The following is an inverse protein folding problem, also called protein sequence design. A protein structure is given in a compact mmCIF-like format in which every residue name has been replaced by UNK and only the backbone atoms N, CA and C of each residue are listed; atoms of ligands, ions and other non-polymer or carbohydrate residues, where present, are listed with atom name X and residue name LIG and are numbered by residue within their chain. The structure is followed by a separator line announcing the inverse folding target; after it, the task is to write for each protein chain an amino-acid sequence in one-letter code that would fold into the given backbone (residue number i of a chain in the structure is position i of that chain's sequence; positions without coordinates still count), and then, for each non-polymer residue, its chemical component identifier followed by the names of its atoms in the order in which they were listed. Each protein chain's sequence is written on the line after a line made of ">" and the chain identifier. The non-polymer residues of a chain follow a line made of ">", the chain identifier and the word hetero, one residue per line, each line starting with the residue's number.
data_IF_293339273381
#
_entry.id   IF_293339273381
#
_cell.length_a   1.000
_cell.length_b   1.000
_cell.length_c   1.000
_cell.angle_alpha   90.00
_cell.angle_beta   90.00
_cell.angle_gamma   90.00
#
_symmetry.space_group_name_H-M   'P 1'
#
loop_
_entity.id
_entity.type
_entity.pdbx_description
1 polymer ?
#
# COMPACT_ATOMS: atom_id res chain seq x y z
N UNK A 1 -17.21 -11.76 9.21
CA UNK A 1 -16.12 -11.37 9.86
C UNK A 1 -16.13 -9.53 10.24
N UNK A 2 -14.98 -10.16 12.03
CA UNK A 2 -14.72 -9.15 12.19
C UNK A 2 -13.55 -8.21 11.54
N UNK A 3 -13.54 -7.44 10.86
CA UNK A 3 -12.81 -6.46 9.84
C UNK A 3 -11.35 -6.77 10.59
N UNK A 4 -11.32 -6.40 11.57
CA UNK A 4 -9.73 -6.71 12.24
C UNK A 4 -9.43 -7.96 11.59
N UNK A 5 -9.30 -9.37 11.53
CA UNK A 5 -8.81 -10.20 10.76
C UNK A 5 -8.60 -10.40 9.93
N UNK A 6 -10.04 -9.13 8.24
CA UNK A 6 -9.38 -9.92 7.22
C UNK A 6 -7.98 -8.44 6.91
N UNK A 7 -7.46 -7.19 7.65
CA UNK A 7 -6.44 -6.90 7.87
C UNK A 7 -4.83 -7.35 8.56
N UNK A 8 -5.16 -8.02 9.27
CA UNK A 8 -4.29 -9.40 9.79
C UNK A 8 -3.75 -10.26 8.75
N UNK A 9 -5.01 -11.44 7.97
CA UNK A 9 -4.57 -11.67 6.79
C UNK A 9 -4.14 -10.51 5.78
N UNK A 10 -4.21 -9.49 5.35
CA UNK A 10 -3.36 -8.63 4.44
C UNK A 10 -2.14 -8.73 4.88
N UNK A 11 -1.89 -8.29 6.22
CA UNK A 11 -0.86 -7.64 6.66
C UNK A 11 0.41 -9.09 6.71
N UNK A 12 -0.35 -10.11 6.81
CA UNK A 12 0.34 -11.60 6.59
C UNK A 12 1.08 -11.76 5.35
N UNK A 13 -0.05 -11.81 4.57
CA UNK A 13 0.53 -11.79 2.88
C UNK A 13 1.08 -10.57 3.01
N UNK A 14 1.24 -9.40 2.81
CA UNK A 14 2.02 -8.53 2.81
C UNK A 14 3.82 -8.53 3.67
N UNK A 15 3.85 -9.11 4.52
CA UNK A 15 4.94 -9.05 5.28
C UNK A 15 5.72 -10.56 4.56
N UNK A 16 4.85 -11.72 3.97
CA UNK A 16 6.01 -12.82 3.30
C UNK A 16 6.19 -12.33 2.10
N UNK A 17 5.38 -11.41 1.37
CA UNK A 17 5.57 -11.14 -0.25
C UNK A 17 7.00 -9.79 -0.13
N UNK A 18 6.91 -9.38 0.77
CA UNK A 18 7.69 -8.36 1.19
C UNK A 18 9.21 -8.82 1.11
N UNK A 19 9.11 -9.67 2.44
CA UNK A 19 10.51 -10.70 2.57
C UNK A 19 10.52 -11.72 1.74
N UNK A 20 9.62 -12.40 0.90
CA UNK A 20 10.15 -12.86 -0.47
C UNK A 20 11.11 -12.18 -1.45
N UNK A 21 10.33 -11.04 -1.50
CA UNK A 21 10.99 -9.68 -2.78
C UNK A 21 12.05 -9.40 -2.02
N UNK A 22 12.20 -9.25 -0.39
CA UNK A 22 13.68 -8.83 -0.54
C UNK A 22 14.41 -9.93 -0.67
N UNK A 23 14.57 -10.73 -0.47
CA UNK A 23 15.54 -12.38 -0.55
C UNK A 23 15.53 -12.08 -2.14
N UNK A 24 14.53 -12.16 -2.92
CA UNK A 24 14.48 -12.34 -4.34
C UNK A 24 15.99 -11.43 -4.80
N UNK A 25 15.94 -10.26 -4.70
CA UNK A 25 17.06 -8.86 -4.91
C UNK A 25 18.34 -9.85 -4.65
N UNK A 26 18.74 -10.37 -3.38
CA UNK A 26 19.96 -11.01 -2.85
C UNK A 26 20.14 -12.18 -4.18
N UNK A 27 19.29 -13.04 -4.24
CA UNK A 27 19.30 -14.06 -5.17
C UNK A 27 19.43 -13.65 -6.68
N UNK A 28 18.69 -13.01 -6.99
CA UNK A 28 18.50 -12.38 -8.17
C UNK A 28 17.67 -13.49 -9.45
N UNK A 29 16.79 -14.77 -8.70
CA UNK A 29 15.78 -15.50 -8.93
C UNK A 29 14.58 -14.88 -9.03
N UNK A 30 14.35 -14.74 -10.61
CA UNK A 30 13.21 -14.31 -11.19
C UNK A 30 11.97 -14.56 -10.54
N UNK A 31 11.55 -16.41 -10.13
CA UNK A 31 10.98 -16.76 -9.84
C UNK A 31 10.63 -16.97 -8.75
N UNK A 32 11.44 -16.30 -7.63
CA UNK A 32 10.75 -15.68 -6.00
C UNK A 32 10.37 -14.40 -6.09
N UNK A 33 10.72 -13.59 -7.16
CA UNK A 33 10.06 -12.39 -7.29
C UNK A 33 8.62 -12.11 -7.62
N UNK A 34 8.04 -13.38 -8.59
CA UNK A 34 7.15 -13.33 -8.96
C UNK A 34 6.36 -13.92 -7.91
N UNK A 35 7.08 -14.93 -6.75
CA UNK A 35 5.74 -15.18 -6.09
C UNK A 35 5.89 -14.00 -4.83
N UNK A 36 6.88 -13.24 -4.88
CA UNK A 36 6.27 -12.28 -4.22
C UNK A 36 5.18 -11.33 -4.49
N UNK A 37 5.58 -10.48 -5.53
CA UNK A 37 4.34 -10.28 -6.32
C UNK A 37 3.17 -10.74 -6.10
N UNK A 38 2.83 -12.16 -6.10
CA UNK A 38 1.40 -12.65 -6.51
C UNK A 38 1.48 -12.28 -4.40
N UNK A 39 1.82 -13.07 -3.90
CA UNK A 39 1.20 -12.60 -2.54
C UNK A 39 1.37 -10.94 -1.85
N UNK A 40 1.91 -10.19 -2.58
CA UNK A 40 1.42 -8.86 -2.44
C UNK A 40 0.11 -8.63 -3.26
N UNK A 41 -0.27 -9.23 -3.85
CA UNK A 41 -1.49 -8.97 -4.70
C UNK A 41 -2.75 -9.86 -3.99
N UNK A 42 -2.12 -10.73 -3.09
CA UNK A 42 -3.33 -11.45 -2.64
C UNK A 42 -3.75 -11.14 -1.56
N UNK A 43 -2.68 -10.27 -0.49
CA UNK A 43 -2.50 -9.27 0.29
C UNK A 43 -3.34 -8.03 0.52
N UNK A 44 -3.19 -7.24 -1.28
CA UNK A 44 -4.18 -6.15 -1.60
C UNK A 44 -5.51 -6.44 -1.96
N UNK A 45 -6.09 -7.96 -2.30
CA UNK A 45 -7.11 -8.51 -2.26
C UNK A 45 -7.49 -8.63 -0.42
N UNK A 46 -7.22 -8.99 -0.15
CA UNK A 46 -7.26 -9.29 1.15
C UNK A 46 -7.89 -7.36 1.89
N UNK A 47 -7.01 -7.10 1.65
CA UNK A 47 -6.80 -5.73 1.89
C UNK A 47 -8.01 -4.86 1.89
N UNK A 48 -8.58 -4.97 0.21
CA UNK A 48 -9.33 -4.21 -0.60
C UNK A 48 -11.00 -5.07 -0.01
N UNK A 49 -11.09 -5.81 0.53
CA UNK A 49 -12.20 -6.76 1.38
C UNK A 49 -12.41 -6.06 2.65
N UNK A 50 -11.22 -5.75 3.29
CA UNK A 50 -11.02 -4.80 4.12
C UNK A 50 -11.64 -3.50 4.43
N UNK A 51 -11.24 -2.86 3.48
CA UNK A 51 -11.78 -1.41 3.02
C UNK A 51 -13.23 -1.54 2.73
N UNK A 52 -13.90 -2.53 1.98
CA UNK A 52 -14.91 -2.84 1.55
C UNK A 52 -16.00 -2.76 2.75
N UNK A 53 -15.72 -3.49 3.89
CA UNK A 53 -16.28 -3.81 4.85
C UNK A 53 -16.20 -2.73 5.87
N UNK A 54 -15.48 -1.69 5.64
CA UNK A 54 -15.66 -0.52 6.28
C UNK A 54 -16.55 0.87 5.84
N UNK A 55 -16.23 0.51 4.73
CA UNK A 55 -16.98 1.71 3.76
C UNK A 55 -18.61 1.15 3.91
N UNK A 56 -19.12 -0.28 4.06
CA UNK A 56 -20.17 -0.57 4.56
C UNK A 56 -21.02 -0.72 5.37
N UNK A 57 -20.09 -0.32 6.38
CA UNK A 57 -20.56 0.03 8.08
C UNK A 57 -20.54 1.69 8.32
N UNK A 58 -19.67 2.35 8.26
CA UNK A 58 -19.54 3.71 7.88
C UNK A 58 -20.15 4.54 6.92
N UNK A 59 -20.52 4.06 5.70
CA UNK A 59 -21.02 4.78 4.72
C UNK A 59 -19.78 5.56 4.14
N UNK A 60 -18.29 5.68 4.31
CA UNK A 60 -17.34 6.35 4.24
C UNK A 60 -16.09 5.36 4.18
N UNK A 61 -14.90 6.41 2.70
CA UNK A 61 -13.62 5.32 2.98
C UNK A 61 -12.87 5.33 3.99
N UNK A 62 -12.36 4.81 4.66
CA UNK A 62 -11.24 4.36 5.87
C UNK A 62 -10.06 6.00 5.70
N UNK A 63 -10.54 6.85 6.30
CA UNK A 63 -9.66 8.15 5.76
C UNK A 63 -10.19 9.13 7.19
N UNK A 64 -10.77 8.56 8.11
CA UNK A 64 -11.23 9.40 9.31
C UNK A 64 -10.20 10.23 10.67
N UNK A 65 -9.38 8.58 10.60
CA UNK A 65 -7.97 8.93 11.72
C UNK A 65 -6.92 8.43 10.92
N UNK A 66 -5.73 8.49 11.67
CA UNK A 66 -4.65 8.50 11.21
C UNK A 66 -4.18 6.99 10.79
N UNK A 67 -4.34 5.86 11.57
CA UNK A 67 -4.45 4.43 11.09
C UNK A 67 -5.41 4.22 10.10
N UNK A 68 -6.52 4.58 9.73
CA UNK A 68 -7.74 4.65 8.37
C UNK A 68 -6.61 4.78 7.43
N UNK A 69 -6.30 5.89 7.56
CA UNK A 69 -5.59 7.04 6.47
C UNK A 69 -4.55 6.31 6.01
N UNK A 70 -3.77 6.00 7.35
CA UNK A 70 -2.27 5.25 6.60
C UNK A 70 -2.40 3.70 6.02
N UNK A 71 -3.87 3.54 5.87
CA UNK A 71 -4.06 2.23 5.29
C UNK A 71 -4.46 2.58 4.29
N UNK A 72 -5.45 3.54 4.04
CA UNK A 72 -5.82 3.73 2.10
C UNK A 72 -4.61 4.14 1.73
N UNK A 73 -3.86 4.86 2.00
CA UNK A 73 -2.60 5.18 1.54
C UNK A 73 -1.95 4.02 1.39
N UNK A 74 -1.42 3.05 2.06
CA UNK A 74 -0.73 1.58 1.76
C UNK A 74 -1.21 0.99 0.42
N UNK A 75 -2.77 1.17 0.81
CA UNK A 75 -3.46 0.39 -0.72
C UNK A 75 -3.71 1.42 -1.96
N UNK A 76 -3.75 2.29 -1.77
CA UNK A 76 -3.10 3.30 -2.83
C UNK A 76 -1.72 3.24 -3.22
N UNK A 77 -0.53 3.36 -2.99
CA UNK A 77 0.36 3.33 -3.38
C UNK A 77 0.91 1.58 -4.17
N UNK A 78 0.66 0.64 -3.46
CA UNK A 78 0.63 -0.58 -4.38
C UNK A 78 -0.51 -0.58 -5.42
N UNK A 79 -1.79 0.10 -5.75
CA UNK A 79 -2.10 -0.09 -6.61
C UNK A 79 -1.15 0.78 -7.74
N UNK A 80 -1.12 1.89 -7.45
CA UNK A 80 0.13 3.15 -8.55
C UNK A 80 0.98 1.97 -8.66
N UNK A 81 1.78 1.06 -8.20
CA UNK A 81 2.61 0.07 -8.58
C UNK A 81 2.55 -0.68 -9.36
N UNK A 82 1.31 -1.68 -8.49
CA UNK A 82 0.81 -2.39 -9.78
C UNK A 82 0.51 -2.03 -11.39
N UNK A 83 -0.28 -0.43 -11.18
CA UNK A 83 -0.59 0.09 -12.68
C UNK A 83 1.09 0.35 -13.59
N UNK A 84 1.55 0.80 -12.49
CA UNK A 84 3.40 0.84 -13.14
C UNK A 84 3.97 -0.42 -13.62
N UNK A 85 4.05 -1.00 -12.89
CA UNK A 85 4.26 -2.45 -12.86
C UNK A 85 3.25 -3.42 -14.50
N UNK A 86 2.27 -3.16 -14.55
CA UNK A 86 1.91 -3.76 -15.81
C UNK A 86 2.34 -3.07 -17.01
N UNK A 87 2.52 -1.72 -16.89
CA UNK A 87 2.56 -1.21 -17.63
C UNK A 87 3.70 -0.48 -18.58
N UNK A 88 4.77 -0.69 -17.33
CA UNK A 88 6.18 -0.79 -18.10
C UNK A 88 6.95 -1.62 -17.30
N UNK A 89 6.42 -2.72 -17.05
CA UNK A 89 7.24 -3.92 -16.33
C UNK A 89 8.61 -3.66 -15.68
N UNK A 90 8.34 -2.71 -14.93
CA UNK A 90 9.51 -2.46 -14.08
C UNK A 90 9.60 -2.90 -12.34
N UNK A 91 10.30 -4.09 -11.73
CA UNK A 91 10.18 -4.63 -11.09
C UNK A 91 11.40 -4.25 -10.38
N UNK A 92 12.09 -3.01 -10.25
CA UNK A 92 12.53 -2.47 -9.12
C UNK A 92 11.86 -1.75 -8.13
N UNK A 93 10.90 -1.06 -8.48
CA UNK A 93 10.23 -0.86 -7.65
C UNK A 93 9.56 -1.55 -6.14
N UNK A 94 9.40 -3.27 -6.73
CA UNK A 94 9.27 -3.17 -5.25
C UNK A 94 10.25 -3.40 -3.67
N UNK A 95 11.51 -3.50 -4.18
CA UNK A 95 12.47 -3.33 -3.10
C UNK A 95 12.10 -1.79 -2.36
N UNK A 96 11.41 -0.52 -2.60
CA UNK A 96 11.40 0.67 -1.95
C UNK A 96 9.71 0.41 -1.68
N UNK A 97 8.62 -0.33 -2.55
CA UNK A 97 7.14 0.23 -1.97
C UNK A 97 6.91 -0.97 -1.65
N UNK A 98 7.24 -2.05 -1.31
CA UNK A 98 6.60 -3.59 -0.57
C UNK A 98 6.98 -3.20 1.17
N UNK A 99 7.87 -2.67 1.51
CA UNK A 99 8.38 -2.61 2.75
C UNK A 99 7.71 -1.47 3.08
N UNK A 100 7.43 0.41 2.15
CA UNK A 100 6.60 1.36 2.48
C UNK A 100 4.81 0.96 2.89
N UNK A 101 4.46 -0.23 1.93
CA UNK A 101 2.85 -0.24 2.07
C UNK A 101 2.88 -1.65 3.61
N UNK A 102 4.12 -2.18 3.61
CA UNK A 102 3.86 -3.02 4.48
C UNK A 102 4.01 -2.21 5.67
N UNK A 103 4.82 -1.24 6.31
CA UNK A 103 5.26 -0.37 7.55
C UNK A 103 3.53 0.68 7.25
N UNK A 104 3.22 1.21 6.37
CA UNK A 104 1.74 2.07 6.32
C UNK A 104 1.33 0.69 7.24
N UNK A 105 0.81 -0.47 6.49
CA UNK A 105 -0.32 -1.65 7.12
C UNK A 105 0.05 -2.16 8.59
N UNK A 106 1.09 -1.74 9.07
CA UNK A 106 1.47 -2.27 10.55
C UNK A 106 1.59 -1.00 11.21
N UNK A 107 1.45 0.37 10.91
CA UNK A 107 0.80 1.52 11.34
C UNK A 107 -0.84 1.37 11.98
N UNK A 108 -1.49 1.08 11.26
CA UNK A 108 -2.97 0.44 11.14
C UNK A 108 -3.16 -0.47 11.86
N UNK A 109 -2.63 -1.52 11.48
CA UNK A 109 -2.85 -2.55 12.37
C UNK A 109 -2.45 -2.33 14.25
N UNK A 110 -1.44 -1.52 14.23
CA UNK A 110 -0.93 -1.22 16.09
C UNK A 110 -1.24 -0.52 16.51
N UNK A 111 -2.00 0.67 16.09
CA UNK A 111 -2.54 1.52 16.60
C UNK A 111 -3.91 1.53 16.39
N UNK A 112 -4.46 1.16 18.07
CA UNK A 112 -5.87 0.83 17.80
C UNK A 112 -6.91 2.30 18.18
N UNK A 113 -6.80 2.88 16.87
CA UNK A 113 -8.05 4.21 17.40
C UNK A 113 -9.49 3.39 16.65
N UNK A 114 -10.62 3.48 17.46
CA UNK A 114 -12.27 3.49 17.37
C UNK A 114 -12.56 3.77 15.72
N UNK A 115 -12.69 3.46 14.87
CA UNK A 115 -13.46 3.51 13.78
C UNK A 115 -14.63 5.03 14.22
N UNK A 116 -13.80 5.92 13.60
CA UNK A 116 -14.82 7.20 14.25
C UNK A 116 -15.42 7.50 13.26
N UNK A 117 -17.08 8.08 13.79
CA UNK A 117 -18.07 8.63 12.74
C UNK A 117 -17.50 10.38 12.09
N UNK A 118 -17.53 10.07 10.96
CA UNK A 118 -16.95 11.70 10.48
C UNK A 118 -18.09 12.05 10.80
N UNK A 119 -18.10 14.00 11.58
CA UNK A 119 -18.93 14.51 11.86
C UNK A 119 -19.16 14.88 10.85
N UNK A 120 -20.60 15.06 10.75
CA UNK A 120 -21.62 15.23 9.57
C UNK A 120 -21.31 16.56 8.66
N UNK A 121 -20.71 17.80 10.10
CA UNK A 121 -20.23 19.03 9.09
C UNK A 121 -18.94 18.28 8.00
N UNK A 122 -18.12 17.71 8.07
CA UNK A 122 -17.46 17.03 7.68
C UNK A 122 -17.67 15.68 6.32
N UNK A 123 -18.87 15.52 6.24
CA UNK A 123 -19.28 14.68 5.09
C UNK A 123 -19.83 15.25 3.98
N UNK A 124 -18.99 16.17 3.59
CA UNK A 124 -19.02 17.16 2.12
C UNK A 124 -18.63 16.01 0.96
N UNK A 125 -19.17 16.24 -0.40
CA UNK A 125 -18.71 15.60 -1.49
C UNK A 125 -17.36 16.72 -1.70
N UNK A 126 -17.05 17.44 -1.11
CA UNK A 126 -16.02 18.25 -1.52
C UNK A 126 -14.47 18.13 -0.57
N UNK A 127 -15.01 17.82 0.72
CA UNK A 127 -14.10 17.35 1.50
C UNK A 127 -13.58 15.82 0.86
N UNK A 128 -14.67 15.09 0.61
CA UNK A 128 -14.11 13.12 0.89
C UNK A 128 -13.31 13.64 -0.63
N UNK A 129 -13.80 14.35 -1.72
CA UNK A 129 -12.99 14.78 -3.17
C UNK A 129 -11.18 15.19 -2.43
N UNK A 130 -11.26 16.21 -1.98
CA UNK A 130 -10.18 16.83 -1.39
C UNK A 130 -9.29 15.47 -0.91
N UNK A 131 -9.63 14.71 0.02
CA UNK A 131 -8.66 13.69 0.31
C UNK A 131 -8.45 12.18 -0.01
N UNK A 132 -9.66 12.62 -1.10
CA UNK A 132 -9.11 11.03 -2.07
C UNK A 132 -8.11 11.71 -2.94
N UNK A 133 -7.76 12.82 -3.31
CA UNK A 133 -7.37 13.64 -3.93
C UNK A 133 -5.71 13.85 -3.60
N UNK A 134 -5.52 14.48 -2.27
CA UNK A 134 -4.60 14.18 -1.49
C UNK A 134 -3.92 12.70 -1.45
N UNK A 135 -4.74 11.80 -0.63
CA UNK A 135 -4.27 10.24 -0.77
C UNK A 135 -3.31 10.44 -2.17
N UNK A 136 -4.07 9.87 -3.55
CA UNK A 136 -3.35 9.92 -4.85
C UNK A 136 -1.90 10.74 -4.78
N UNK A 137 -2.24 12.17 -4.70
CA UNK A 137 -1.33 12.54 -4.75
C UNK A 137 0.14 12.64 -3.63
N UNK A 138 -0.18 12.15 -2.76
CA UNK A 138 0.70 10.95 -1.62
C UNK A 138 1.35 10.14 -2.14
N UNK A 139 0.54 9.17 -2.32
CA UNK A 139 0.77 8.09 -3.41
C UNK A 139 2.10 8.17 -4.88
N UNK A 140 1.49 9.17 -5.50
CA UNK A 140 2.53 9.40 -6.58
C UNK A 140 3.26 10.30 -5.94
N UNK A 141 3.77 10.76 -4.91
CA UNK A 141 5.07 11.48 -4.30
C UNK A 141 5.80 10.18 -3.67
N UNK A 142 5.23 9.34 -3.16
CA UNK A 142 6.28 8.44 -2.92
C UNK A 142 6.79 7.17 -3.78
N UNK A 143 5.61 7.05 -4.99
CA UNK A 143 6.27 6.30 -5.67
C UNK A 143 7.31 7.26 -6.49
N UNK A 144 7.30 8.33 -6.65
CA UNK A 144 7.96 9.08 -7.32
C UNK A 144 9.66 9.25 -6.79
N UNK A 145 9.59 8.91 -5.68
CA UNK A 145 10.80 9.18 -4.77
C UNK A 145 11.11 7.78 -4.70
N UNK A 146 10.36 6.81 -4.80
CA UNK A 146 11.34 4.95 -5.05
C UNK A 146 11.49 5.22 -6.77
N UNK A 147 11.06 5.65 -7.59
CA UNK A 147 11.48 5.86 -9.04
C UNK A 147 13.00 6.59 -8.61
N UNK A 148 12.85 7.91 -8.39
CA UNK A 148 14.29 8.93 -8.25
C UNK A 148 15.31 7.91 -7.66
N UNK A 149 15.04 7.35 -6.44
CA UNK A 149 16.17 6.67 -5.74
C UNK A 149 16.66 5.38 -5.99
N UNK A 150 15.99 4.40 -7.02
CA UNK A 150 16.77 4.03 -7.91
C UNK A 150 17.53 4.24 -9.35
N UNK A 151 16.90 4.50 -9.87
CA UNK A 151 17.58 5.86 -11.24
C UNK A 151 18.71 6.03 -10.17
N UNK A 152 18.38 6.97 -9.08
CA UNK A 152 19.88 7.52 -8.43
C UNK A 152 20.57 6.24 -8.75
N UNK A 153 20.60 5.02 -7.82
CA UNK A 153 21.25 4.03 -7.96
C UNK A 153 21.85 3.41 -8.82
N UNK A 154 21.07 3.20 -10.16
CA UNK A 154 21.43 2.68 -10.99
C UNK A 154 22.86 3.57 -11.60
N UNK A 155 22.23 5.03 -11.71
CA UNK A 155 23.36 5.88 -12.41
C UNK A 155 25.00 5.57 -11.78
N UNK A 156 24.98 5.56 -10.52
CA UNK A 156 26.00 5.39 -9.69
C UNK A 156 26.88 4.00 -9.77
N UNK A 157 26.20 2.92 -10.47
CA UNK A 157 26.50 1.52 -10.86
C UNK A 157 26.83 1.79 -11.98
N UNK A 158 26.63 2.45 -12.95
CA UNK A 158 27.05 2.31 -14.35
C UNK A 158 28.19 3.29 -14.45
N UNK A 159 28.64 3.53 -13.46
CA UNK A 159 30.05 5.03 -13.14
C UNK A 159 31.11 4.14 -12.45
N UNK A 160 30.72 2.99 -12.06
CA UNK A 160 31.36 2.48 -11.19
C UNK A 160 32.17 0.99 -11.93
#
# INVERSE_FOLDING_TARGET
>A
MSPNITLYIALGFYAAGTLIALVSLFTRELRTQHAGLILMIVGWLSHTFWIGTICARTGHPPLTNLPEAASFIAWTVFLAEMILFFRYRVHAAAFFVYPLVLMLLTVSAVVHEPFAQMDPALRSGLFTAHVLLSTVGVAALLVGLAFTTLAYMQDRSLKS
#
